data_IF_690018191401
#
_entry.id   IF_690018191401
#
_cell.length_a   1.000
_cell.length_b   1.000
_cell.length_c   1.000
_cell.angle_alpha   90.00
_cell.angle_beta   90.00
_cell.angle_gamma   90.00
#
_symmetry.space_group_name_H-M   'P 1'
#
loop_
_entity.id
_entity.type
_entity.pdbx_description
1 polymer ?
#
# COMPACT_ATOMS: atom_id res chain seq x y z
N UNK A 1 13.95 1.59 1.94
CA UNK A 1 12.21 0.66 1.28
C UNK A 1 12.31 -0.11 0.27
N UNK A 2 12.78 -0.07 -0.67
CA UNK A 2 12.67 -1.11 -2.13
C UNK A 2 13.38 -2.54 -1.62
N UNK A 3 14.85 -2.01 -0.98
CA UNK A 3 15.42 -2.91 -0.22
C UNK A 3 14.86 -4.00 1.07
N UNK A 4 14.38 -3.35 1.57
CA UNK A 4 13.60 -4.16 2.71
C UNK A 4 12.13 -4.88 2.50
N UNK A 5 11.68 -4.10 1.37
CA UNK A 5 10.55 -5.26 0.74
C UNK A 5 10.80 -5.79 0.19
N UNK A 6 10.08 -7.36 0.34
CA UNK A 6 9.96 -8.32 0.33
C UNK A 6 9.22 -8.73 -1.30
N UNK A 7 7.67 -8.16 -1.73
CA UNK A 7 6.92 -8.25 -1.81
C UNK A 7 6.90 -6.41 -2.54
N UNK A 8 7.40 -5.86 -3.83
CA UNK A 8 6.51 -4.89 -4.30
C UNK A 8 5.59 -5.09 -5.59
N UNK A 9 4.33 -4.40 -5.70
CA UNK A 9 3.44 -4.67 -6.25
C UNK A 9 2.66 -3.60 -6.97
N UNK A 10 1.83 -3.82 -7.92
CA UNK A 10 0.55 -2.15 -8.85
C UNK A 10 -0.42 -3.09 -8.43
N UNK A 11 -1.47 -2.21 -8.01
CA UNK A 11 -2.82 -2.97 -7.98
C UNK A 11 -3.77 -2.09 -7.08
N UNK A 12 -5.32 -2.09 -7.42
CA UNK A 12 -6.36 -1.79 -6.77
C UNK A 12 -6.84 -2.39 -5.75
N UNK A 13 -7.27 -1.63 -4.43
CA UNK A 13 -7.74 -2.71 -3.31
C UNK A 13 -8.91 -2.26 -3.40
N UNK A 14 -9.34 -3.91 -3.59
CA UNK A 14 -10.91 -4.11 -4.35
C UNK A 14 -12.65 -4.56 -3.11
N UNK A 15 -11.71 -4.41 -2.21
CA UNK A 15 -12.65 -4.42 -1.04
C UNK A 15 -12.53 -4.43 0.20
N UNK A 16 -12.66 -3.99 0.99
CA UNK A 16 -12.41 -3.75 2.64
C UNK A 16 -12.84 -4.94 3.47
N UNK A 17 -12.34 -5.68 3.74
CA UNK A 17 -12.82 -7.18 3.95
C UNK A 17 -12.73 -6.83 6.19
N UNK A 18 -12.43 -5.79 6.67
CA UNK A 18 -11.81 -5.79 8.05
C UNK A 18 -11.78 -4.51 8.72
N UNK A 19 -11.91 -3.73 9.44
CA UNK A 19 -11.60 -2.66 10.11
C UNK A 19 -11.80 -2.79 11.40
N UNK A 20 -10.60 -2.74 12.27
CA UNK A 20 -10.77 -2.67 13.68
C UNK A 20 -9.67 -2.05 14.44
N UNK A 21 -9.45 -1.46 15.68
CA UNK A 21 -8.95 -1.14 16.53
C UNK A 21 -8.24 -2.07 17.60
N UNK A 22 -6.87 -1.95 17.40
CA UNK A 22 -5.81 -2.18 18.52
C UNK A 22 -4.64 -1.81 19.04
N UNK A 23 -4.92 -1.64 20.58
CA UNK A 23 -3.62 -0.55 21.26
C UNK A 23 -3.94 0.70 21.13
N UNK A 24 -4.62 1.47 20.55
CA UNK A 24 -5.17 2.88 20.28
C UNK A 24 -4.79 2.61 18.79
N UNK A 25 -4.32 1.65 17.72
CA UNK A 25 -3.70 1.96 16.49
C UNK A 25 -5.12 1.21 15.15
N UNK A 26 -5.69 2.54 14.80
CA UNK A 26 -6.87 1.39 13.56
C UNK A 26 -5.80 0.78 12.79
N UNK A 27 -6.57 -0.62 12.30
CA UNK A 27 -5.97 -1.53 11.28
C UNK A 27 -7.35 -1.68 9.82
N UNK A 28 -7.44 -1.48 8.87
CA UNK A 28 -8.20 -2.04 8.35
C UNK A 28 -7.22 -2.79 6.73
N UNK A 29 -8.13 -4.08 6.89
CA UNK A 29 -7.76 -5.06 6.00
C UNK A 29 -8.38 -5.36 4.67
N UNK A 30 -7.34 -5.44 3.70
CA UNK A 30 -7.95 -4.82 2.30
C UNK A 30 -8.07 -6.11 1.34
N UNK A 31 -8.75 -6.26 0.19
CA UNK A 31 -8.60 -7.56 -0.41
C UNK A 31 -8.07 -6.45 -1.66
N UNK A 32 -7.11 -7.03 -2.35
CA UNK A 32 -6.34 -6.09 -2.93
C UNK A 32 -5.76 -6.65 -4.74
N UNK A 33 -6.51 -6.17 -5.68
CA UNK A 33 -6.21 -6.81 -7.29
C UNK A 33 -4.83 -6.66 -7.52
N UNK A 34 -3.84 -7.16 -7.70
CA UNK A 34 -2.70 -7.52 -8.48
C UNK A 34 -2.23 -7.08 -10.33
N UNK A 35 -2.36 -5.80 -10.58
CA UNK A 35 -1.74 -5.34 -12.11
C UNK A 35 -0.60 -5.62 -12.38
N UNK A 36 -0.01 -5.50 -11.31
CA UNK A 36 1.91 -5.61 -12.48
C UNK A 36 2.83 -6.20 -10.75
N UNK A 37 3.70 -6.92 -11.06
CA UNK A 37 4.21 -7.36 -10.10
C UNK A 37 5.66 -7.02 -10.32
N UNK A 38 6.85 -6.03 -9.51
CA UNK A 38 7.96 -6.05 -9.52
C UNK A 38 9.03 -6.81 -8.77
N UNK A 39 8.41 -7.11 -7.65
CA UNK A 39 9.09 -8.17 -6.95
C UNK A 39 8.45 -8.84 -5.65
N UNK A 40 9.00 -10.45 -5.69
CA UNK A 40 8.43 -11.25 -4.86
C UNK A 40 7.13 -12.30 -5.40
N UNK A 41 6.84 -12.84 -4.82
CA UNK A 41 5.83 -14.33 -5.37
C UNK A 41 4.43 -13.91 -5.49
N UNK A 42 4.48 -12.67 -6.15
CA UNK A 42 2.86 -12.37 -6.51
C UNK A 42 2.84 -12.34 -8.22
N UNK A 43 1.51 -12.94 -8.56
CA UNK A 43 0.84 -13.27 -9.72
C UNK A 43 -0.24 -12.24 -9.95
N UNK A 44 0.61 -11.90 -11.26
CA UNK A 44 -0.51 -10.68 -12.64
C UNK A 44 -1.59 -11.25 -12.50
N UNK A 45 -3.17 -10.38 -11.88
CA UNK A 45 -4.23 -10.79 -12.40
C UNK A 45 -4.98 -11.34 -11.27
N UNK A 46 -3.80 -11.73 -9.61
CA UNK A 46 -4.68 -12.03 -8.92
C UNK A 46 -5.13 -11.43 -7.43
N UNK A 47 -5.58 -11.83 -6.61
CA UNK A 47 -5.69 -10.61 -5.41
C UNK A 47 -5.18 -11.61 -3.70
N UNK A 48 -4.78 -10.21 -3.31
CA UNK A 48 -3.62 -11.14 -2.38
C UNK A 48 -4.62 -10.06 -0.75
N UNK A 49 -5.07 -10.09 0.44
CA UNK A 49 -5.37 -9.85 1.28
C UNK A 49 -3.55 -8.99 2.00
N UNK A 50 -3.91 -7.96 2.33
CA UNK A 50 -2.95 -6.90 3.21
C UNK A 50 -3.82 -6.40 4.32
N UNK A 51 -3.02 -5.80 5.33
CA UNK A 51 -3.44 -4.73 6.16
C UNK A 51 -2.63 -3.69 6.68
N UNK A 52 -3.43 -2.83 6.52
CA UNK A 52 -2.76 -1.78 7.01
C UNK A 52 -3.07 -1.08 8.36
N UNK A 53 -1.73 -0.56 8.48
CA UNK A 53 -2.12 0.25 9.65
C UNK A 53 -2.61 1.37 9.37
N UNK A 54 -3.43 2.60 10.19
CA UNK A 54 -4.09 3.81 10.99
C UNK A 54 -2.92 4.46 11.50
N UNK A 55 -2.28 5.29 11.10
CA UNK A 55 -1.09 5.97 12.22
C UNK A 55 -1.68 6.63 13.39
N UNK A 56 -1.46 6.21 14.60
CA UNK A 56 -1.64 6.69 15.95
C UNK A 56 -1.05 8.44 15.92
N UNK A 57 -0.20 8.59 15.15
CA UNK A 57 0.44 9.39 16.07
C UNK A 57 0.75 10.96 14.51
N UNK A 58 0.34 10.64 13.61
CA UNK A 58 -0.04 11.79 12.83
C UNK A 58 -1.14 12.15 12.05
N UNK A 59 -1.22 13.11 12.37
CA UNK A 59 -2.31 14.08 12.06
C UNK A 59 -2.48 14.72 10.93
N UNK A 60 -2.80 13.70 10.03
CA UNK A 60 -2.98 13.71 8.56
C UNK A 60 -4.11 14.47 8.33
N UNK A 61 -4.10 15.40 7.46
CA UNK A 61 -5.62 16.36 7.37
C UNK A 61 -6.25 15.25 6.04
N UNK A 62 -5.46 14.50 5.55
CA UNK A 62 -6.16 13.69 4.84
C UNK A 62 -5.94 11.90 5.80
N UNK A 63 -7.78 11.43 5.51
CA UNK A 63 -6.95 9.95 5.92
C UNK A 63 -6.16 9.10 5.29
N UNK A 64 -5.24 8.24 6.34
CA UNK A 64 -4.19 7.58 5.36
C UNK A 64 -4.91 6.48 4.70
N UNK A 65 -5.70 5.98 4.74
CA UNK A 65 -6.34 5.12 4.56
C UNK A 65 -5.91 4.70 2.67
N UNK A 66 -6.49 3.62 1.96
CA UNK A 66 -6.58 3.40 0.34
C UNK A 66 -8.02 3.25 0.32
N UNK A 67 -7.89 4.29 -0.80
CA UNK A 67 -9.60 4.82 -1.29
C UNK A 67 -9.89 3.36 -2.22
N UNK A 68 -11.05 2.71 -2.18
CA UNK A 68 -10.61 1.22 -2.82
C UNK A 68 -11.42 1.55 -4.38
N UNK A 69 -10.93 0.86 -5.43
CA UNK A 69 -10.76 1.33 -6.52
C UNK A 69 -9.68 1.92 -7.85
N UNK A 70 -8.99 3.12 -6.66
CA UNK A 70 -8.09 3.52 -6.90
C UNK A 70 -6.70 2.87 -7.03
N UNK A 71 -5.68 3.10 -8.25
CA UNK A 71 -4.25 2.52 -8.33
C UNK A 71 -3.57 2.73 -7.35
N UNK A 72 -2.57 2.01 -6.51
CA UNK A 72 -1.81 2.28 -5.81
C UNK A 72 -0.07 1.24 -6.49
N UNK A 73 0.75 1.78 -6.24
CA UNK A 73 2.05 0.64 -5.94
C UNK A 73 2.65 1.11 -4.11
N UNK A 74 2.83 -0.52 -3.92
CA UNK A 74 3.02 -0.95 -2.35
C UNK A 74 4.12 -1.61 -2.38
N UNK A 75 4.96 -1.50 -1.47
CA UNK A 75 5.64 -1.82 -0.75
C UNK A 75 5.47 -2.82 0.31
N UNK A 76 5.20 -4.02 0.52
CA UNK A 76 5.19 -5.02 1.22
C UNK A 76 6.08 -6.03 1.93
N UNK A 77 6.03 -6.26 3.09
CA UNK A 77 6.87 -7.74 3.53
C UNK A 77 5.76 -8.24 4.61
N UNK A 78 5.66 -9.55 4.57
CA UNK A 78 4.99 -10.34 5.77
C UNK A 78 5.32 -10.23 7.01
N UNK A 79 4.92 -9.90 8.18
CA UNK A 79 4.86 -9.76 9.37
C UNK A 79 4.99 -11.16 10.33
N UNK A 80 5.71 -11.06 11.05
CA UNK A 80 5.69 -12.39 11.95
C UNK A 80 4.88 -12.74 12.38
N UNK A 81 3.23 -12.55 12.02
CA UNK A 81 2.12 -13.21 12.20
C UNK A 81 1.99 -13.64 10.84
N UNK A 82 2.53 -13.59 9.62
CA UNK A 82 2.15 -13.95 8.59
C UNK A 82 1.38 -12.95 7.52
N UNK A 83 0.81 -11.75 8.25
CA UNK A 83 -0.12 -10.87 7.47
C UNK A 83 0.67 -10.10 6.40
N UNK A 84 0.41 -9.84 5.07
CA UNK A 84 1.18 -8.63 4.16
C UNK A 84 0.61 -7.15 5.23
N UNK A 85 2.05 -6.36 5.18
CA UNK A 85 1.91 -5.46 5.82
C UNK A 85 2.58 -4.39 4.92
N UNK A 86 2.47 -3.24 5.15
CA UNK A 86 3.18 -1.90 4.46
C UNK A 86 4.84 -1.58 5.07
N UNK A 87 5.69 -1.72 4.66
CA UNK A 87 6.74 -1.86 4.81
C UNK A 87 7.10 0.05 4.71
N UNK A 88 7.36 0.54 6.06
CA UNK A 88 7.32 1.87 6.34
C UNK A 88 6.14 2.25 6.89
N UNK A 89 5.09 1.40 6.95
CA UNK A 89 3.71 2.31 7.58
C UNK A 89 2.89 2.80 6.67
N UNK A 90 1.90 3.49 7.51
CA UNK A 90 0.70 4.26 6.09
C UNK A 90 1.26 5.18 4.99
N UNK A 91 2.08 5.92 5.55
CA UNK A 91 2.63 6.79 4.37
C UNK A 91 3.40 5.91 3.15
N UNK A 92 3.98 4.49 3.22
CA UNK A 92 4.44 3.98 2.88
C UNK A 92 3.45 3.13 0.91
N UNK A 93 2.22 4.37 0.86
CA UNK A 93 1.62 3.82 -0.36
C UNK A 93 1.67 5.11 -0.79
N UNK A 94 1.82 4.59 -2.06
CA UNK A 94 1.96 6.10 -3.45
C UNK A 94 0.23 5.95 -4.05
N UNK A 95 -0.31 6.59 -4.43
CA UNK A 95 -1.65 6.69 -5.07
C UNK A 95 -1.29 7.31 -6.55
N UNK A 96 -1.55 7.11 -7.57
CA UNK A 96 -1.41 6.97 -8.69
C UNK A 96 -2.16 8.65 -9.14
N UNK A 97 -1.63 9.08 -9.39
CA UNK A 97 -2.34 10.90 -10.08
C UNK A 97 -2.01 10.62 -10.96
N UNK A 98 -3.44 10.77 -12.01
CA UNK A 98 -3.85 10.24 -13.33
C UNK A 98 -3.12 11.80 -14.24
N UNK A 99 -3.57 12.65 -13.93
CA UNK A 99 -3.21 14.11 -14.25
C UNK A 99 -0.91 14.26 -14.67
N UNK A 100 -0.93 13.69 -14.06
CA UNK A 100 0.75 13.97 -13.95
C UNK A 100 1.80 12.70 -14.09
N UNK A 101 0.85 11.54 -14.36
CA UNK A 101 1.17 9.92 -14.57
C UNK A 101 2.36 9.56 -14.06
N UNK A 102 2.76 9.70 -12.61
CA UNK A 102 2.99 9.32 -11.60
C UNK A 102 2.64 9.50 -10.12
N UNK A 103 3.10 8.15 -9.48
CA UNK A 103 2.66 7.63 -8.20
C UNK A 103 3.05 8.78 -6.85
N UNK A 104 2.07 9.11 -6.31
CA UNK A 104 2.35 10.02 -4.59
C UNK A 104 2.02 9.58 -3.64
N UNK A 105 3.18 9.93 -2.47
CA UNK A 105 2.64 9.28 -1.14
C UNK A 105 2.36 10.59 -0.72
N UNK A 106 1.62 10.60 0.25
CA UNK A 106 1.42 11.53 1.37
C UNK A 106 2.60 12.51 2.46
N UNK A 107 3.66 11.78 2.30
CA UNK A 107 4.50 12.84 2.40
C UNK A 107 5.39 13.36 1.54
N UNK A 108 5.08 13.57 0.27
CA UNK A 108 5.54 13.81 -0.95
C UNK A 108 6.19 13.21 -1.66
N UNK A 109 6.84 11.86 -1.70
CA UNK A 109 7.57 11.02 -2.49
C UNK A 109 6.77 10.81 -3.40
N UNK A 110 7.73 10.79 -4.67
CA UNK A 110 7.16 10.32 -5.96
C UNK A 110 8.33 9.49 -6.76
N UNK A 111 7.34 8.94 -7.27
CA UNK A 111 7.70 7.14 -8.24
C UNK A 111 7.25 7.19 -9.55
N UNK A 112 7.81 7.05 -10.86
CA UNK A 112 7.53 6.99 -11.78
C UNK A 112 6.86 5.59 -12.21
N UNK A 113 6.28 5.13 -13.35
CA UNK A 113 5.75 3.65 -13.80
C UNK A 113 6.57 3.06 -13.89
N UNK A 114 7.96 3.05 -13.98
CA UNK A 114 9.32 2.31 -14.43
C UNK A 114 9.77 1.94 -12.51
N UNK A 115 9.33 2.66 -11.79
CA UNK A 115 9.89 2.85 -9.91
C UNK A 115 11.07 3.19 -9.81
N UNK A 116 11.39 4.39 -11.10
CA UNK A 116 12.90 5.27 -10.96
C UNK A 116 12.52 6.34 -10.00
N UNK A 117 13.48 6.92 -9.25
CA UNK A 117 13.07 7.89 -8.85
C UNK A 117 13.39 9.39 -9.17
N UNK A 118 12.78 9.60 -9.26
CA UNK A 118 12.86 11.57 -10.25
C UNK A 118 13.41 12.48 -8.71
#
# INVERSE_FOLDING_TARGET
MKEKATLIVVGTPTKILDSYEKQHAPFTKYKFHLSKVYKGDGEEGTEIELLQDGNKDASYNVHPLMEVGEKYILFLERSSTGALIMVGGPAAKYKYNKEEKVFESIDGGRIDEHLERK
#
